data_IF_536024501111
#
_entry.id   IF_536024501111
#
_cell.length_a   1.000
_cell.length_b   1.000
_cell.length_c   1.000
_cell.angle_alpha   90.00
_cell.angle_beta   90.00
_cell.angle_gamma   90.00
#
_symmetry.space_group_name_H-M   'P 1'
#
loop_
_entity.id
_entity.type
_entity.pdbx_description
1 polymer ?
#
# COMPACT_ATOMS: atom_id res chain seq x y z
N UNK A 1 17.70 21.68 -22.30
CA UNK A 1 18.61 20.79 -21.36
C UNK A 1 17.91 21.72 -20.57
N UNK A 2 16.51 20.64 -19.79
CA UNK A 2 16.36 21.28 -18.45
C UNK A 2 16.80 19.66 -17.31
N UNK A 3 17.62 20.13 -16.62
CA UNK A 3 17.90 19.16 -15.48
C UNK A 3 16.61 18.75 -14.72
N UNK A 4 16.39 17.53 -15.19
CA UNK A 4 14.97 16.61 -14.19
C UNK A 4 16.24 16.76 -12.65
N UNK A 5 15.33 17.69 -11.98
CA UNK A 5 15.93 17.93 -10.44
C UNK A 5 15.20 16.36 -9.74
N UNK A 6 16.03 15.12 -9.74
CA UNK A 6 16.01 13.85 -9.07
C UNK A 6 15.72 14.54 -8.06
N UNK A 7 13.81 14.13 -7.10
CA UNK A 7 13.74 14.03 -5.55
C UNK A 7 14.56 13.41 -5.23
N UNK A 8 15.16 13.80 -4.41
CA UNK A 8 16.31 13.29 -3.22
C UNK A 8 15.39 12.64 -2.37
N UNK A 9 14.54 11.15 -1.72
CA UNK A 9 13.90 10.91 -0.95
C UNK A 9 12.64 11.09 -1.59
N UNK A 10 11.64 10.90 -0.63
CA UNK A 10 10.06 10.56 -0.98
C UNK A 10 9.14 11.76 -0.35
N UNK A 11 8.42 11.67 -1.14
CA UNK A 11 6.89 12.35 -0.89
C UNK A 11 5.84 11.48 -1.55
N UNK A 12 4.88 11.37 0.02
CA UNK A 12 3.13 10.74 -0.20
C UNK A 12 2.52 12.12 -0.19
N UNK A 13 1.94 12.32 -1.75
CA UNK A 13 0.47 12.67 -1.37
C UNK A 13 -0.50 12.50 -1.53
N UNK A 14 -1.07 12.33 -0.27
CA UNK A 14 -2.20 11.81 0.36
C UNK A 14 -3.57 11.89 0.47
N UNK A 15 -4.70 11.53 -0.07
CA UNK A 15 -6.06 11.75 0.05
C UNK A 15 -6.50 10.21 0.64
N UNK A 16 -7.88 10.96 1.21
CA UNK A 16 -8.97 10.46 2.22
C UNK A 16 -9.91 11.15 2.38
N UNK A 17 -10.62 11.38 1.21
CA UNK A 17 -11.87 12.21 0.55
C UNK A 17 -13.22 11.86 1.42
N UNK A 18 -13.31 10.49 2.17
CA UNK A 18 -14.67 9.92 3.01
C UNK A 18 -14.47 11.30 4.24
N UNK A 19 -15.75 11.72 4.34
CA UNK A 19 -15.94 12.78 4.92
C UNK A 19 -15.69 12.55 6.79
N UNK A 20 -16.10 10.72 6.87
CA UNK A 20 -15.40 10.19 8.25
C UNK A 20 -13.96 10.62 9.04
N UNK A 21 -13.00 10.51 7.74
CA UNK A 21 -11.78 10.85 7.78
C UNK A 21 -11.02 12.04 8.34
N UNK A 22 -12.37 13.10 8.01
CA UNK A 22 -11.16 14.85 8.12
C UNK A 22 -11.01 14.70 9.43
N UNK A 23 -9.91 15.81 9.70
CA UNK A 23 -9.69 15.71 11.34
C UNK A 23 -9.28 14.51 11.87
N UNK A 24 -9.14 13.38 11.24
CA UNK A 24 -8.48 12.01 11.80
C UNK A 24 -6.58 12.11 11.70
N UNK A 25 -6.09 11.26 12.34
CA UNK A 25 -5.01 10.83 12.04
C UNK A 25 -4.52 9.49 10.57
N UNK A 26 -3.71 9.76 10.04
CA UNK A 26 -3.21 8.94 8.86
C UNK A 26 -2.01 8.45 9.61
N UNK A 27 -1.76 7.32 9.92
CA UNK A 27 -0.53 6.24 10.56
C UNK A 27 -0.05 5.73 9.54
N UNK A 28 1.78 5.97 9.33
CA UNK A 28 2.19 5.23 8.75
C UNK A 28 3.18 4.44 9.40
N UNK A 29 3.11 3.02 9.21
CA UNK A 29 3.14 1.74 10.20
C UNK A 29 4.55 1.24 9.47
N UNK A 30 5.15 0.12 10.39
CA UNK A 30 5.71 -0.21 10.48
C UNK A 30 4.87 -1.98 9.59
N UNK A 31 5.39 -2.61 8.73
CA UNK A 31 4.74 -3.86 8.68
C UNK A 31 5.09 -4.98 9.36
N UNK A 32 6.39 -5.05 10.09
CA UNK A 32 6.54 -6.34 10.65
C UNK A 32 6.03 -6.19 12.06
N UNK A 33 5.66 -4.65 12.95
CA UNK A 33 5.56 -4.35 13.93
C UNK A 33 4.02 -3.75 14.16
N UNK A 34 3.48 -3.38 13.08
CA UNK A 34 2.36 -2.88 13.23
C UNK A 34 2.65 -1.49 14.25
N UNK A 35 3.66 -1.42 14.67
CA UNK A 35 3.97 -0.18 14.69
C UNK A 35 4.07 1.14 14.54
N UNK A 36 3.02 2.12 14.70
CA UNK A 36 2.99 3.59 14.27
C UNK A 36 4.72 4.78 14.04
N UNK A 37 5.38 4.59 12.94
CA UNK A 37 6.64 5.48 12.83
C UNK A 37 6.23 6.86 12.68
N UNK A 38 5.44 6.83 12.12
CA UNK A 38 4.66 8.72 11.58
C UNK A 38 3.55 8.92 11.40
N UNK A 39 2.77 9.78 11.90
CA UNK A 39 1.68 10.24 11.36
C UNK A 39 1.75 11.85 10.67
N UNK A 40 0.54 11.68 10.14
CA UNK A 40 -0.04 13.02 9.02
C UNK A 40 -1.66 13.30 9.88
N UNK A 41 -2.17 14.45 10.09
CA UNK A 41 -3.55 14.77 10.07
C UNK A 41 -4.05 14.89 8.89
N UNK A 42 -5.25 14.44 8.32
CA UNK A 42 -6.05 14.68 7.37
C UNK A 42 -7.05 16.37 7.41
N UNK A 43 -6.55 17.07 6.58
CA UNK A 43 -6.93 18.19 6.12
C UNK A 43 -7.52 18.56 4.87
N UNK A 44 -8.64 18.98 4.68
CA UNK A 44 -9.32 19.07 3.45
C UNK A 44 -9.46 17.66 2.60
N UNK A 45 -9.76 16.55 2.99
CA UNK A 45 -9.67 15.12 2.48
C UNK A 45 -7.74 14.95 2.37
N UNK A 46 -6.70 15.45 2.14
CA UNK A 46 -5.83 15.06 2.29
C UNK A 46 -4.69 15.32 3.07
N UNK A 47 -3.71 14.19 3.11
CA UNK A 47 -2.16 13.90 3.91
C UNK A 47 -1.00 14.24 3.32
N UNK A 48 -0.08 14.44 3.73
CA UNK A 48 1.25 14.15 2.93
C UNK A 48 2.49 13.43 4.21
N UNK A 49 3.65 12.69 3.44
CA UNK A 49 4.87 12.27 4.52
C UNK A 49 5.62 13.07 3.24
N UNK A 50 7.01 13.34 3.87
CA UNK A 50 7.88 13.52 3.17
C UNK A 50 9.41 13.68 3.96
N UNK A 51 10.20 12.77 3.09
CA UNK A 51 11.82 13.01 3.74
C UNK A 51 12.74 13.24 2.47
N UNK A 52 13.71 14.19 2.71
CA UNK A 52 14.77 14.57 1.81
C UNK A 52 15.97 13.75 1.53
N UNK A 53 16.03 12.69 2.62
CA UNK A 53 17.15 11.27 2.38
C UNK A 53 16.77 10.01 1.13
N UNK A 54 18.21 10.41 0.72
CA UNK A 54 18.12 9.47 -0.45
C UNK A 54 18.11 7.71 0.06
N UNK A 55 17.28 7.51 -0.90
CA UNK A 55 16.36 6.22 -0.47
C UNK A 55 17.44 5.19 -1.26
N UNK A 56 18.50 4.31 -0.81
CA UNK A 56 19.07 3.67 -1.16
C UNK A 56 18.17 2.21 -1.30
N UNK A 57 17.33 1.95 -0.30
CA UNK A 57 16.62 0.86 -0.45
C UNK A 57 15.30 0.72 -0.11
N UNK A 58 14.73 0.67 -1.24
CA UNK A 58 13.14 0.86 -0.82
C UNK A 58 12.70 0.04 -0.06
N UNK A 59 11.55 0.42 0.92
CA UNK A 59 10.81 -0.10 2.06
C UNK A 59 9.40 -0.20 2.30
N UNK A 60 8.49 -1.09 2.46
CA UNK A 60 7.13 -1.42 2.45
C UNK A 60 6.63 -0.53 3.78
N UNK A 61 5.72 0.32 3.79
CA UNK A 61 4.84 0.76 5.38
C UNK A 61 3.51 0.48 4.48
N UNK A 62 2.72 0.69 5.60
CA UNK A 62 1.61 0.56 6.00
C UNK A 62 0.51 2.29 6.25
N UNK A 63 0.26 2.38 5.28
CA UNK A 63 -0.89 3.18 5.82
C UNK A 63 -2.16 3.03 6.23
N UNK A 64 -2.53 3.88 7.21
CA UNK A 64 -3.64 3.00 8.41
C UNK A 64 -4.38 4.52 8.47
N UNK A 65 -6.20 4.50 8.44
CA UNK A 65 -6.81 5.03 9.24
C UNK A 65 -8.22 4.25 9.84
N UNK A 66 -8.05 4.55 11.20
CA UNK A 66 -9.77 4.43 12.18
C UNK A 66 -10.38 4.39 11.61
N UNK A 67 -11.28 3.95 10.99
CA UNK A 67 -12.97 4.57 10.74
C UNK A 67 -13.07 4.79 12.04
N UNK A 68 -15.03 4.92 11.43
CA UNK A 68 -15.63 5.28 12.69
C UNK A 68 -16.10 4.21 13.62
N UNK A 69 -16.21 3.03 12.96
CA UNK A 69 -17.16 2.20 13.46
C UNK A 69 -15.77 0.67 14.00
N UNK A 70 -16.24 0.28 14.77
CA UNK A 70 -15.35 0.23 15.75
C UNK A 70 -14.56 -1.35 15.22
N UNK A 71 -13.30 -1.23 15.62
CA UNK A 71 -12.55 -2.46 14.68
C UNK A 71 -12.59 -2.40 13.19
N UNK A 72 -12.69 -1.05 12.47
CA UNK A 72 -12.41 -1.24 11.22
C UNK A 72 -11.37 0.16 11.06
N UNK A 73 -10.28 -0.80 10.95
CA UNK A 73 -8.99 -0.34 9.80
C UNK A 73 -9.06 -0.33 8.55
N UNK A 74 -8.67 0.82 7.73
CA UNK A 74 -8.46 0.78 6.10
C UNK A 74 -7.27 1.56 6.31
N UNK A 75 -6.68 0.39 5.42
CA UNK A 75 -5.03 0.25 5.10
C UNK A 75 -4.46 0.18 4.32
N UNK A 76 -3.56 1.03 3.33
CA UNK A 76 -2.75 0.58 2.10
C UNK A 76 -1.45 0.71 2.31
N UNK A 77 -0.85 -0.51 1.67
CA UNK A 77 0.38 -0.98 1.32
C UNK A 77 0.93 0.42 0.39
N UNK A 78 2.36 0.98 0.85
CA UNK A 78 2.85 1.77 0.13
C UNK A 78 4.65 1.39 0.20
N UNK A 79 5.27 1.75 -0.93
CA UNK A 79 6.49 1.54 -1.32
C UNK A 79 7.53 2.86 -1.55
N UNK A 80 8.25 3.29 -0.16
CA UNK A 80 9.03 3.69 0.38
C UNK A 80 10.13 3.87 -0.49
N UNK A 81 10.06 4.65 -1.76
CA UNK A 81 11.43 4.55 -2.74
C UNK A 81 11.31 6.19 -3.04
N UNK A 82 12.29 6.84 -3.87
CA UNK A 82 12.41 8.15 -4.59
C UNK A 82 11.51 8.73 -5.04
N UNK A 83 11.23 9.72 -4.86
CA UNK A 83 9.79 10.14 -6.37
C UNK A 83 8.67 10.78 -5.37
N UNK A 84 7.71 10.99 -6.07
CA UNK A 84 6.10 11.35 -5.31
C UNK A 84 5.35 9.96 -5.78
N UNK A 85 5.17 9.64 -4.53
CA UNK A 85 4.50 8.50 -4.47
C UNK A 85 2.71 9.23 -4.37
N UNK A 86 1.88 8.94 -4.82
CA UNK A 86 0.32 9.42 -4.75
C UNK A 86 -0.13 8.18 -3.74
N UNK A 87 -1.22 8.71 -2.93
CA UNK A 87 -1.84 7.25 -1.53
C UNK A 87 -3.36 8.02 -1.85
N UNK A 88 -4.11 6.91 -1.93
CA UNK A 88 -5.56 7.52 -1.70
C UNK A 88 -6.13 6.26 -0.70
N UNK A 89 -6.60 6.93 0.45
CA UNK A 89 -7.33 5.79 1.33
C UNK A 89 -8.66 6.33 1.03
N UNK A 90 -9.72 5.62 0.49
CA UNK A 90 -11.14 5.55 0.27
C UNK A 90 -12.03 4.06 0.30
N UNK A 91 -13.16 3.75 -0.43
CA UNK A 91 -13.87 2.83 -0.33
C UNK A 91 -12.79 2.04 -1.04
N UNK A 92 -12.36 2.46 -1.97
CA UNK A 92 -10.92 1.73 -2.69
C UNK A 92 -9.65 2.44 -2.04
N UNK A 93 -8.91 1.51 -2.37
CA UNK A 93 -7.60 2.02 -1.98
C UNK A 93 -6.31 2.02 -2.88
N UNK A 94 -5.56 3.04 -2.85
CA UNK A 94 -4.67 2.96 -4.60
C UNK A 94 -3.59 3.75 -4.06
N UNK A 95 -2.25 3.14 -4.53
CA UNK A 95 -1.34 3.83 -4.66
C UNK A 95 -0.26 4.14 -6.05
N UNK A 96 0.44 4.92 -6.47
CA UNK A 96 0.98 5.13 -7.63
C UNK A 96 2.23 6.68 -7.90
N UNK A 97 2.31 6.79 -8.89
CA UNK A 97 3.40 8.02 -8.91
C UNK A 97 4.93 7.56 -9.21
N UNK A 98 5.34 6.26 -8.78
CA UNK A 98 6.63 5.59 -9.06
C UNK A 98 6.59 3.93 -9.06
N UNK A 99 7.26 3.27 -10.03
CA UNK A 99 7.54 1.92 -10.26
C UNK A 99 6.98 1.27 -9.45
N UNK A 100 8.13 1.27 -8.32
CA UNK A 100 6.77 0.02 -7.60
C UNK A 100 5.82 0.20 -6.57
N UNK A 101 5.48 1.50 -6.67
CA UNK A 101 4.21 1.94 -6.21
C UNK A 101 3.02 1.04 -7.45
N UNK A 102 3.46 1.46 -8.41
CA UNK A 102 2.48 0.49 -9.91
C UNK A 102 2.56 -0.66 -9.55
N UNK A 103 3.40 -1.61 -9.09
CA UNK A 103 3.62 -2.85 -9.24
C UNK A 103 2.80 -3.07 -7.93
N UNK A 104 2.89 -2.42 -6.53
CA UNK A 104 1.72 -2.50 -5.68
C UNK A 104 0.69 -2.49 -6.16
N UNK A 105 0.38 -1.59 -6.64
CA UNK A 105 -0.82 -1.61 -7.31
C UNK A 105 -1.64 -2.50 -8.20
N UNK A 106 -0.69 -2.96 -9.35
CA UNK A 106 -1.70 -4.31 -10.29
C UNK A 106 -1.27 -5.46 -9.22
N UNK A 107 -0.76 -5.38 -8.09
CA UNK A 107 -0.84 -6.65 -6.96
C UNK A 107 -2.36 -6.82 -5.89
N UNK A 108 -2.85 -5.37 -5.92
CA UNK A 108 -3.92 -5.07 -4.74
C UNK A 108 -5.00 -5.35 -5.37
N UNK A 109 -5.06 -4.63 -7.03
CA UNK A 109 -6.10 -4.90 -8.09
C UNK A 109 -6.23 -5.97 -8.16
N UNK A 110 -5.36 -7.73 -8.31
CA UNK A 110 -5.57 -8.19 -8.33
C UNK A 110 -5.73 -9.37 -7.61
N UNK A 111 -5.52 -8.76 -6.64
CA UNK A 111 -6.56 -9.34 -5.25
C UNK A 111 -7.84 -8.89 -4.82
N UNK A 112 -8.44 -7.67 -5.36
CA UNK A 112 -9.05 -7.49 -5.85
C UNK A 112 -10.14 -8.07 -6.64
N UNK A 113 -9.72 -8.38 -7.66
CA UNK A 113 -10.67 -9.00 -8.45
C UNK A 113 -10.44 -10.62 -8.50
N UNK A 114 -9.17 -11.14 -7.72
CA UNK A 114 -9.51 -12.37 -7.50
C UNK A 114 -10.89 -12.62 -6.65
N UNK A 115 -11.00 -11.69 -5.64
CA UNK A 115 -12.23 -11.81 -4.51
C UNK A 115 -13.68 -11.59 -5.21
N UNK A 116 -13.46 -11.02 -6.40
CA UNK A 116 -15.06 -10.73 -6.85
C UNK A 116 -14.95 -11.75 -7.98
N UNK A 117 -14.37 -12.72 -8.11
CA UNK A 117 -14.46 -13.57 -8.99
C UNK A 117 -14.57 -14.73 -8.12
N UNK A 118 -14.70 -14.73 -6.66
CA UNK A 118 -15.03 -16.12 -5.94
C UNK A 118 -16.12 -16.04 -5.65
N UNK A 119 -17.15 -15.21 -5.79
CA UNK A 119 -18.68 -15.74 -5.41
C UNK A 119 -19.23 -17.13 -4.73
N UNK A 120 -18.97 -17.68 -5.93
CA UNK A 120 -19.66 -19.19 -5.80
C UNK A 120 -18.50 -20.34 -5.74
N UNK A 121 -17.58 -20.33 -5.55
CA UNK A 121 -16.67 -21.04 -5.62
C UNK A 121 -16.57 -21.67 -3.95
N UNK A 122 -15.89 -23.49 -4.62
CA UNK A 122 -15.81 -24.24 -2.79
C UNK A 122 -14.61 -23.17 -2.27
N UNK A 123 -14.36 -23.42 -1.02
CA UNK A 123 -13.50 -23.20 -0.06
C UNK A 123 -11.77 -23.39 -0.30
N UNK A 124 -12.02 -24.64 -0.83
CA UNK A 124 -10.49 -25.31 -1.31
C UNK A 124 -9.88 -24.83 -2.75
N UNK A 125 -10.75 -24.34 -3.34
CA UNK A 125 -10.42 -23.50 -5.19
C UNK A 125 -10.42 -22.53 -4.32
N UNK A 126 -10.84 -21.34 -4.03
CA UNK A 126 -10.16 -20.17 -3.42
C UNK A 126 -8.86 -20.19 -2.77
N UNK A 127 -8.55 -21.19 -1.69
CA UNK A 127 -7.26 -21.21 -1.18
C UNK A 127 -6.00 -21.48 -2.11
N UNK A 128 -6.61 -22.85 -3.13
CA UNK A 128 -5.54 -23.14 -4.08
C UNK A 128 -5.30 -21.55 -5.39
N UNK A 129 -6.52 -21.50 -5.76
CA UNK A 129 -6.40 -20.03 -6.16
C UNK A 129 -5.23 -19.12 -5.94
N UNK A 130 -5.80 -18.42 -4.81
CA UNK A 130 -5.28 -17.30 -3.91
C UNK A 130 -3.62 -17.85 -3.82
N UNK A 131 -3.14 -18.76 -3.77
CA UNK A 131 -1.84 -19.39 -3.51
C UNK A 131 -1.26 -19.23 -4.60
N UNK A 132 -2.00 -19.62 -6.16
CA UNK A 132 -1.42 -20.00 -7.13
C UNK A 132 -1.43 -18.23 -7.91
N UNK A 133 -2.14 -17.35 -7.02
CA UNK A 133 -2.05 -15.54 -7.39
C UNK A 133 -0.96 -15.21 -6.64
N UNK A 134 -0.75 -15.76 -5.90
CA UNK A 134 0.62 -14.87 -4.58
C UNK A 134 1.79 -15.10 -5.02
N UNK A 135 1.99 -16.56 -5.50
CA UNK A 135 3.15 -16.98 -5.92
C UNK A 135 3.79 -16.40 -7.35
N UNK A 136 2.62 -16.17 -8.18
CA UNK A 136 3.09 -15.73 -9.24
C UNK A 136 3.37 -14.11 -9.43
N UNK A 137 2.96 -13.27 -8.40
CA UNK A 137 3.00 -11.85 -8.19
C UNK A 137 4.13 -12.27 -6.89
N UNK A 138 4.62 -13.01 -6.42
CA UNK A 138 5.96 -13.32 -5.73
C UNK A 138 6.79 -13.47 -6.85
N UNK A 139 7.20 -14.55 -7.72
CA UNK A 139 8.17 -14.05 -8.58
C UNK A 139 7.93 -13.06 -9.85
N UNK A 140 7.38 -12.67 -10.27
CA UNK A 140 6.77 -11.13 -10.95
C UNK A 140 7.76 -10.24 -10.09
N UNK A 141 7.99 -10.62 -8.48
CA UNK A 141 8.51 -8.82 -7.99
C UNK A 141 9.77 -9.93 -7.24
N UNK A 142 10.25 -10.85 -7.58
CA UNK A 142 12.13 -11.58 -6.97
C UNK A 142 12.71 -10.58 -6.74
N UNK A 143 12.75 -9.54 -7.42
CA UNK A 143 14.14 -8.50 -7.66
C UNK A 143 13.68 -7.17 -6.82
N UNK A 144 12.72 -7.39 -5.88
CA UNK A 144 12.13 -6.01 -5.20
C UNK A 144 11.34 -6.69 -3.63
N UNK A 145 11.58 -5.53 -3.06
CA UNK A 145 10.73 -5.63 -1.66
C UNK A 145 9.53 -5.47 -1.60
N UNK A 146 8.72 -5.97 -2.99
CA UNK A 146 6.96 -6.35 -3.06
C UNK A 146 6.93 -8.02 -2.92
N UNK A 147 7.97 -8.71 -3.36
CA UNK A 147 7.62 -10.14 -3.12
C UNK A 147 8.13 -10.60 -1.89
N UNK A 148 8.88 -10.01 -0.98
CA UNK A 148 9.43 -10.17 0.15
C UNK A 148 8.16 -10.09 1.24
N UNK A 149 7.30 -9.10 0.72
CA UNK A 149 6.33 -8.35 1.40
C UNK A 149 5.22 -9.46 1.08
N UNK A 150 4.70 -9.72 0.16
CA UNK A 150 3.99 -10.58 -0.91
C UNK A 150 4.12 -12.01 0.87
N UNK A 151 5.41 -12.78 0.31
CA UNK A 151 6.03 -14.28 1.38
C UNK A 151 5.51 -13.49 2.78
N UNK A 152 5.65 -12.55 3.26
CA UNK A 152 5.39 -12.66 4.67
C UNK A 152 4.04 -12.43 5.57
N UNK A 153 3.49 -11.51 4.55
CA UNK A 153 2.23 -10.83 4.75
C UNK A 153 1.14 -12.06 4.23
N UNK A 154 1.32 -13.14 3.96
CA UNK A 154 0.67 -13.65 3.29
C UNK A 154 1.20 -15.59 3.66
N UNK A 155 1.58 -15.42 4.44
CA UNK A 155 2.54 -16.79 4.36
C UNK A 155 1.60 -17.73 5.12
N UNK A 156 0.31 -17.37 5.73
CA UNK A 156 -0.50 -18.41 5.81
C UNK A 156 -1.23 -19.33 4.91
N UNK A 157 -1.54 -17.63 3.69
CA UNK A 157 -1.78 -18.78 2.23
C UNK A 157 -0.74 -19.28 1.13
N UNK A 158 0.40 -19.18 1.33
CA UNK A 158 1.36 -20.59 0.51
C UNK A 158 1.51 -21.19 0.50
#
# INVERSE_FOLDING_TARGET
MGACSQIKGYRIDGSAPLPEFEGKMVYMKDVSTDAPVDSARIINGKFAFADTTKIENPVIKILSIHASKIGLEYRLPVVIENGTIKASIADVVCTEGTMLNERMQDFLLAIDAYSAACTDKPVEQIQSGFSELLKRYIEMNNDNVIGTYIQTAYQSSL
#
